data_IF_684095864079
#
_entry.id   IF_684095864079
#
_cell.length_a   1.000
_cell.length_b   1.000
_cell.length_c   1.000
_cell.angle_alpha   90.00
_cell.angle_beta   90.00
_cell.angle_gamma   90.00
#
_symmetry.space_group_name_H-M   'P 1'
#
loop_
_entity.id
_entity.type
_entity.pdbx_description
1 polymer ?
#
# COMPACT_ATOMS: atom_id res chain seq x y z
N UNK A 1 -8.15 29.25 18.00
CA UNK A 1 -8.00 29.74 16.04
C UNK A 1 -8.15 27.88 15.23
N UNK A 2 -9.08 27.36 14.65
CA UNK A 2 -8.71 26.40 14.02
C UNK A 2 -8.25 26.72 12.59
N UNK A 3 -7.13 25.99 12.31
CA UNK A 3 -7.29 26.05 10.58
C UNK A 3 -7.80 26.05 9.61
N UNK A 4 -8.16 26.82 8.82
CA UNK A 4 -9.25 27.29 7.58
C UNK A 4 -8.73 25.78 6.84
N UNK A 5 -10.14 25.40 6.14
CA UNK A 5 -9.62 24.35 4.86
C UNK A 5 -8.56 24.97 3.82
N UNK A 6 -8.65 25.98 3.39
CA UNK A 6 -7.35 25.83 2.54
C UNK A 6 -6.24 26.07 2.86
N UNK A 7 -5.60 26.49 4.05
CA UNK A 7 -4.77 26.13 5.03
C UNK A 7 -4.34 24.53 5.36
N UNK A 8 -4.88 24.42 5.50
CA UNK A 8 -5.24 22.56 5.81
C UNK A 8 -5.06 22.05 4.59
N UNK A 9 -5.37 21.74 3.47
CA UNK A 9 -5.03 21.63 1.62
C UNK A 9 -3.96 21.93 1.38
N UNK A 10 -3.46 23.06 1.89
CA UNK A 10 -2.21 23.30 1.50
C UNK A 10 -1.20 22.94 2.20
N UNK A 11 -1.02 23.02 3.18
CA UNK A 11 -0.52 21.97 4.02
C UNK A 11 -0.23 20.53 3.92
N UNK A 12 -1.35 20.02 3.37
CA UNK A 12 -1.14 18.38 2.95
C UNK A 12 -0.25 18.48 1.88
N UNK A 13 -0.82 19.25 0.76
CA UNK A 13 -0.22 19.43 -0.31
C UNK A 13 0.95 19.78 -0.64
N UNK A 14 2.21 20.40 0.67
CA UNK A 14 3.31 20.70 0.62
C UNK A 14 3.81 19.19 1.56
N UNK A 15 3.12 18.14 1.89
CA UNK A 15 3.91 17.17 2.23
C UNK A 15 4.73 16.37 1.43
N UNK A 16 5.67 16.10 1.81
CA UNK A 16 6.62 14.93 0.88
C UNK A 16 6.54 13.83 0.85
N UNK A 17 5.66 12.99 1.79
CA UNK A 17 4.85 11.82 1.37
C UNK A 17 3.97 11.53 1.01
N UNK A 18 3.14 13.21 0.17
CA UNK A 18 1.73 13.36 -0.64
C UNK A 18 1.59 12.08 -1.00
N UNK A 19 2.72 11.71 -1.64
CA UNK A 19 1.77 10.19 -2.64
C UNK A 19 1.27 9.04 -2.07
N UNK A 20 2.61 8.88 -1.11
CA UNK A 20 2.35 7.61 -0.11
C UNK A 20 1.02 7.84 0.62
N UNK A 21 0.32 9.24 1.06
CA UNK A 21 -0.84 9.71 1.90
C UNK A 21 -2.27 9.37 0.76
N UNK A 22 -1.88 9.66 0.16
CA UNK A 22 -2.57 9.25 -1.45
C UNK A 22 -3.17 7.63 -1.87
N UNK A 23 -1.87 6.93 -1.92
CA UNK A 23 -2.05 5.63 -2.01
C UNK A 23 -2.51 5.10 -0.82
N UNK A 24 -2.62 5.12 0.66
CA UNK A 24 -2.90 4.74 1.64
C UNK A 24 -4.31 4.83 2.11
N UNK A 25 -4.78 5.76 1.76
CA UNK A 25 -6.53 6.30 1.63
C UNK A 25 -6.59 6.00 0.25
N UNK A 26 -6.36 5.27 -0.47
CA UNK A 26 -7.01 5.16 -2.17
C UNK A 26 -7.60 6.38 -2.82
N UNK A 27 -6.94 7.56 -2.25
CA UNK A 27 -7.47 8.64 -2.51
C UNK A 27 -6.64 9.64 -3.71
N UNK A 28 -7.40 10.73 -4.76
CA UNK A 28 -6.36 11.49 -5.53
C UNK A 28 -6.10 12.83 -4.51
N UNK A 29 -5.05 13.20 -5.53
CA UNK A 29 -4.67 15.06 -4.96
C UNK A 29 -6.00 15.90 -5.36
N UNK A 30 -6.70 15.18 -6.43
CA UNK A 30 -7.86 16.42 -6.58
C UNK A 30 -9.21 16.11 -5.76
N UNK A 31 -8.94 15.15 -4.82
CA UNK A 31 -9.76 14.58 -3.92
C UNK A 31 -9.50 15.58 -2.84
N UNK A 32 -8.65 15.70 -2.63
CA UNK A 32 -8.01 16.48 -1.08
C UNK A 32 -8.45 18.24 -1.38
N UNK A 33 -8.15 18.33 -3.04
CA UNK A 33 -8.82 19.78 -3.26
C UNK A 33 -9.97 20.18 -2.99
N UNK A 34 -11.10 19.35 -3.50
CA UNK A 34 -12.27 19.52 -4.00
C UNK A 34 -13.09 18.60 -2.33
N UNK A 35 -12.76 18.45 -1.06
CA UNK A 35 -13.08 17.07 -0.32
C UNK A 35 -12.28 17.89 1.10
N UNK A 36 -12.33 19.15 1.49
CA UNK A 36 -11.25 19.94 3.13
C UNK A 36 -11.35 19.36 3.80
N UNK A 37 -12.56 18.15 4.56
CA UNK A 37 -12.23 16.95 5.40
C UNK A 37 -11.21 15.77 5.38
N UNK A 38 -11.16 15.47 4.48
CA UNK A 38 -9.98 14.63 3.90
C UNK A 38 -8.35 15.15 4.38
N UNK A 39 -8.33 16.34 3.78
CA UNK A 39 -6.88 17.25 4.30
C UNK A 39 -7.14 17.61 5.93
N UNK A 40 -8.14 17.50 6.56
CA UNK A 40 -7.94 17.79 8.17
C UNK A 40 -7.59 16.22 8.91
N UNK A 41 -8.59 15.05 7.91
CA UNK A 41 -8.35 13.62 8.74
C UNK A 41 -6.82 13.70 8.34
N UNK A 42 -6.12 13.97 7.03
CA UNK A 42 -5.03 13.21 6.80
C UNK A 42 -3.73 14.13 7.82
N UNK A 43 -4.15 15.79 8.12
CA UNK A 43 -3.36 15.67 9.02
C UNK A 43 -3.59 15.82 10.59
N UNK A 44 -4.51 15.04 10.69
CA UNK A 44 -4.68 14.36 12.19
C UNK A 44 -3.90 13.33 12.10
N UNK A 45 -4.04 12.13 11.35
CA UNK A 45 -3.63 11.49 11.37
C UNK A 45 -1.83 11.12 10.84
N UNK A 46 -1.69 12.31 10.63
CA UNK A 46 -0.26 12.45 9.66
C UNK A 46 1.14 11.68 10.74
N UNK A 47 1.10 12.09 12.23
CA UNK A 47 2.31 11.86 12.54
C UNK A 47 2.26 9.98 12.72
N UNK A 48 0.83 9.35 12.82
CA UNK A 48 0.80 7.80 12.77
C UNK A 48 1.49 7.37 11.32
N UNK A 49 1.17 8.09 10.11
CA UNK A 49 1.35 7.97 9.27
C UNK A 49 2.85 7.94 8.55
N UNK A 50 3.72 8.76 9.26
CA UNK A 50 5.16 9.06 9.01
C UNK A 50 6.00 8.04 9.75
N UNK A 51 5.45 7.61 10.85
CA UNK A 51 5.83 6.88 11.49
C UNK A 51 6.04 5.40 11.14
N UNK A 52 4.53 5.15 10.07
CA UNK A 52 4.62 3.80 9.70
C UNK A 52 5.52 3.57 8.41
N UNK A 53 5.82 5.08 7.60
CA UNK A 53 6.11 5.12 6.69
C UNK A 53 8.09 5.12 6.92
N UNK A 54 8.63 5.28 8.18
CA UNK A 54 9.78 5.55 8.87
C UNK A 54 10.45 4.12 8.93
N UNK A 55 9.33 3.29 9.71
CA UNK A 55 9.08 2.06 10.27
C UNK A 55 9.70 1.01 8.88
N UNK A 56 8.84 1.30 8.00
CA UNK A 56 8.91 0.38 7.01
C UNK A 56 10.29 0.52 6.00
N UNK A 57 10.76 1.97 5.88
CA UNK A 57 11.84 2.16 5.38
C UNK A 57 12.97 1.54 5.71
N UNK A 58 12.85 2.11 7.33
CA UNK A 58 14.52 1.39 8.27
C UNK A 58 14.30 -0.39 8.17
N UNK A 59 12.94 -0.80 7.52
CA UNK A 59 12.93 -2.30 7.54
C UNK A 59 13.08 -2.56 6.00
N UNK A 60 13.01 -1.73 4.77
CA UNK A 60 13.16 -1.88 3.38
C UNK A 60 14.48 -2.94 3.12
N UNK A 61 15.00 -2.84 3.52
CA UNK A 61 16.38 -3.94 3.48
C UNK A 61 15.74 -5.85 3.86
N UNK A 62 15.98 -5.14 4.88
CA UNK A 62 15.90 -6.53 6.11
C UNK A 62 14.40 -7.64 5.31
N UNK A 63 13.32 -6.30 4.78
CA UNK A 63 11.68 -6.88 4.03
C UNK A 63 12.26 -7.51 2.66
N UNK A 64 13.51 -6.79 2.05
CA UNK A 64 13.73 -7.35 0.88
C UNK A 64 14.68 -8.69 0.99
N UNK A 65 15.53 -8.77 1.93
CA UNK A 65 16.54 -10.01 1.47
C UNK A 65 15.19 -11.37 1.88
N UNK A 66 14.17 -11.20 3.21
CA UNK A 66 13.46 -12.06 3.24
C UNK A 66 12.65 -12.52 1.87
N UNK A 67 11.90 -11.38 1.48
CA UNK A 67 11.58 -11.64 0.05
C UNK A 67 11.96 -12.45 -0.90
N UNK A 68 13.53 -11.67 -1.17
CA UNK A 68 14.35 -12.63 -2.11
C UNK A 68 14.84 -14.18 -1.76
N UNK A 69 14.91 -14.23 -0.54
CA UNK A 69 15.23 -15.91 -0.09
C UNK A 69 14.20 -16.53 -0.38
N UNK A 70 12.52 -15.98 -0.12
CA UNK A 70 12.05 -17.04 -0.17
C UNK A 70 11.05 -17.22 -1.05
N UNK A 71 11.38 -16.11 -2.32
CA UNK A 71 10.89 -16.07 -3.94
C UNK A 71 10.57 -17.32 -4.32
N UNK A 72 11.80 -18.45 -4.50
CA UNK A 72 11.84 -19.11 -4.95
C UNK A 72 11.21 -20.67 -4.42
N UNK A 73 10.78 -20.64 -3.28
CA UNK A 73 9.89 -21.12 -2.40
C UNK A 73 8.30 -20.96 -2.85
N UNK A 74 8.21 -19.84 -3.18
CA UNK A 74 6.55 -19.57 -3.86
C UNK A 74 6.67 -19.36 -4.77
N UNK A 75 7.41 -19.46 -5.96
CA UNK A 75 7.25 -20.09 -7.39
C UNK A 75 7.57 -21.74 -7.30
N UNK A 76 7.86 -22.28 -6.71
CA UNK A 76 7.76 -23.89 -6.43
C UNK A 76 6.39 -24.05 -5.94
N UNK A 77 5.83 -24.26 -5.09
CA UNK A 77 4.56 -24.00 -4.49
C UNK A 77 3.36 -23.55 -5.67
N UNK A 78 3.22 -22.14 -6.34
CA UNK A 78 2.42 -22.02 -7.46
C UNK A 78 2.76 -23.10 -8.54
N UNK A 79 3.82 -23.53 -9.07
CA UNK A 79 3.91 -24.93 -9.78
C UNK A 79 3.56 -25.82 -9.58
N UNK A 80 3.45 -26.50 -8.77
CA UNK A 80 2.85 -27.67 -7.73
C UNK A 80 1.59 -27.42 -7.69
N UNK A 81 0.81 -26.18 -7.03
CA UNK A 81 -0.43 -26.08 -7.34
C UNK A 81 -1.06 -26.19 -8.40
N UNK A 82 -0.14 -25.72 -9.63
CA UNK A 82 -0.60 -25.64 -11.28
C UNK A 82 -0.89 -27.13 -11.76
N UNK A 83 0.13 -27.50 -11.23
CA UNK A 83 0.38 -29.44 -11.88
C UNK A 83 -0.72 -30.04 -11.14
N UNK A 84 -1.09 -30.18 -10.02
CA UNK A 84 -2.31 -30.67 -9.59
C UNK A 84 -3.69 -30.39 -9.72
N UNK A 85 -3.85 -29.20 -10.39
CA UNK A 85 -5.06 -28.53 -10.71
C UNK A 85 -4.74 -29.10 -11.76
N UNK A 86 -3.79 -29.23 -13.11
CA UNK A 86 -3.97 -29.67 -14.34
C UNK A 86 -4.12 -31.17 -14.52
N UNK A 87 -3.85 -31.98 -13.58
CA UNK A 87 -3.91 -33.26 -13.17
C UNK A 87 -5.22 -34.13 -13.10
N UNK A 88 -6.13 -33.09 -12.14
CA UNK A 88 -7.28 -33.09 -11.90
C UNK A 88 -8.54 -32.86 -13.05
N UNK A 89 -8.24 -31.99 -13.84
CA UNK A 89 -8.54 -31.65 -14.84
C UNK A 89 -8.63 -32.29 -16.11
N UNK A 90 -7.46 -33.34 -16.35
CA UNK A 90 -7.12 -34.22 -17.26
C UNK A 90 -7.74 -35.34 -16.86
N UNK A 91 -7.92 -35.95 -15.22
CA UNK A 91 -8.72 -37.20 -14.89
C UNK A 91 -10.22 -36.59 -15.11
N UNK A 92 -11.00 -36.14 -15.19
CA UNK A 92 -12.15 -35.79 -15.01
C UNK A 92 -12.96 -36.02 -16.39
N UNK A 93 -12.23 -36.26 -17.24
CA UNK A 93 -12.86 -36.37 -19.04
C UNK A 93 -12.00 -37.45 -19.81
N UNK A 94 -12.05 -38.47 -18.75
CA UNK A 94 -11.29 -40.04 -18.84
C UNK A 94 -12.43 -41.11 -18.39
N UNK A 95 -13.63 -40.43 -17.98
CA UNK A 95 -14.22 -41.55 -17.64
C UNK A 95 -15.92 -41.26 -18.66
#
# INVERSE_FOLDING_TARGET
>A
MGLSETEAIQKVLACSNLKVYCDYYSITVDDIKHQPQLAFYILKHRNSLEQLIAGYSEMESINQDICTEFQRCEQECQSMIRELVKDRGSNEFKN
#
